data_IF_531540424833
#
_entry.id   IF_531540424833
#
_cell.length_a   1.000
_cell.length_b   1.000
_cell.length_c   1.000
_cell.angle_alpha   90.00
_cell.angle_beta   90.00
_cell.angle_gamma   90.00
#
_symmetry.space_group_name_H-M   'P 1'
#
loop_
_entity.id
_entity.type
_entity.pdbx_description
1 polymer ?
#
# COMPACT_ATOMS: atom_id res chain seq x y z
N UNK A 1 -12.61 -2.07 -16.63
CA UNK A 1 -13.28 -0.63 -16.60
C UNK A 1 -13.83 -0.68 -15.60
N UNK A 2 -13.50 0.08 -14.15
CA UNK A 2 -13.87 0.44 -13.32
C UNK A 2 -15.25 1.12 -14.02
N UNK A 3 -16.71 0.48 -13.16
CA UNK A 3 -17.96 1.84 -13.52
C UNK A 3 -17.45 2.66 -12.53
N UNK A 4 -18.19 4.26 -13.47
CA UNK A 4 -17.78 5.25 -13.13
C UNK A 4 -18.45 5.55 -11.56
N UNK A 5 -17.04 5.78 -10.22
CA UNK A 5 -17.70 6.18 -8.92
C UNK A 5 -18.71 7.79 -8.76
N UNK A 6 -19.62 7.72 -8.65
CA UNK A 6 -20.61 8.58 -9.27
C UNK A 6 -21.47 9.33 -8.00
N UNK A 7 -21.04 8.23 -6.60
CA UNK A 7 -22.07 8.91 -5.45
C UNK A 7 -21.12 8.47 -4.51
N UNK A 8 -21.30 9.28 -3.27
CA UNK A 8 -20.54 8.80 -1.98
C UNK A 8 -20.71 7.38 -1.41
N UNK A 9 -21.88 6.60 -1.62
CA UNK A 9 -22.37 5.19 -1.41
C UNK A 9 -21.50 4.29 -1.74
N UNK A 10 -21.37 4.54 -3.15
CA UNK A 10 -21.08 3.86 -4.23
C UNK A 10 -18.89 3.88 -3.76
N UNK A 11 -18.55 4.86 -3.39
CA UNK A 11 -17.03 5.23 -3.51
C UNK A 11 -16.72 4.54 -2.04
N UNK A 12 -17.45 4.71 -0.74
CA UNK A 12 -17.11 4.02 0.23
C UNK A 12 -17.61 2.93 0.68
N UNK A 13 -18.09 2.07 -0.52
CA UNK A 13 -17.95 0.76 -0.54
C UNK A 13 -16.56 0.28 -1.52
N UNK A 14 -16.65 0.85 -2.62
CA UNK A 14 -15.10 0.52 -3.11
C UNK A 14 -14.13 0.58 -2.20
N UNK A 15 -13.78 1.78 -1.80
CA UNK A 15 -12.88 1.92 -0.63
C UNK A 15 -12.70 0.90 0.29
N UNK A 16 -13.99 0.31 0.95
CA UNK A 16 -14.05 -0.58 1.93
C UNK A 16 -13.95 -2.19 1.40
N UNK A 17 -14.08 -2.19 0.32
CA UNK A 17 -14.04 -3.45 -0.23
C UNK A 17 -12.00 -3.74 -0.72
N UNK A 18 -11.50 -2.32 -1.48
CA UNK A 18 -10.19 -2.41 -1.94
C UNK A 18 -9.18 -2.26 -0.89
N UNK A 19 -9.58 -2.12 0.41
CA UNK A 19 -9.42 -1.43 1.46
C UNK A 19 -9.15 -2.65 2.93
N UNK A 20 -10.07 -4.05 2.19
CA UNK A 20 -10.53 -5.44 3.16
C UNK A 20 -10.96 -4.55 4.73
N UNK A 21 -11.30 -3.49 4.77
CA UNK A 21 -11.64 -2.74 5.76
C UNK A 21 -13.43 -2.85 6.32
N UNK A 22 -13.95 -3.15 7.54
CA UNK A 22 -15.26 -2.63 7.95
C UNK A 22 -15.23 -1.24 8.39
N UNK A 23 -14.26 -0.36 8.14
CA UNK A 23 -14.59 0.96 8.88
C UNK A 23 -15.38 1.69 7.74
N UNK A 24 -16.02 2.73 8.82
CA UNK A 24 -16.96 3.47 7.54
C UNK A 24 -15.94 4.68 7.22
N UNK A 25 -16.13 5.26 5.99
CA UNK A 25 -15.11 6.41 5.05
C UNK A 25 -16.44 7.64 5.37
N UNK A 26 -16.12 9.03 5.36
CA UNK A 26 -16.59 10.17 4.85
C UNK A 26 -16.15 10.33 3.83
N UNK A 27 -16.74 11.52 1.93
CA UNK A 27 -16.15 11.53 1.53
C UNK A 27 -16.65 13.08 0.96
N UNK A 28 -15.31 14.08 0.62
CA UNK A 28 -16.01 15.45 -0.03
C UNK A 28 -15.10 15.03 -1.58
N UNK A 29 -16.37 15.39 -1.70
CA UNK A 29 -16.50 15.19 -3.99
C UNK A 29 -15.56 16.48 -4.45
N UNK A 30 -14.20 15.83 -5.19
CA UNK A 30 -13.27 17.03 -5.97
C UNK A 30 -13.75 16.47 -7.24
N UNK A 31 -12.99 17.49 -8.46
CA UNK A 31 -13.17 17.41 -9.91
C UNK A 31 -12.95 16.47 -10.33
N UNK A 32 -11.88 15.50 -10.09
CA UNK A 32 -11.14 14.37 -10.54
C UNK A 32 -11.22 13.19 -9.38
N UNK A 33 -11.70 13.29 -8.47
CA UNK A 33 -11.87 12.27 -7.49
C UNK A 33 -12.87 12.40 -6.17
N UNK A 34 -12.40 11.64 -5.08
CA UNK A 34 -13.49 12.00 -3.78
C UNK A 34 -12.43 11.31 -2.59
N UNK A 35 -12.40 12.82 -1.69
CA UNK A 35 -11.13 13.04 -0.75
C UNK A 35 -12.40 11.95 0.44
N UNK A 36 -11.36 10.96 0.87
CA UNK A 36 -11.90 10.38 1.80
C UNK A 36 -11.41 9.60 2.87
N UNK A 37 -11.87 10.50 4.52
CA UNK A 37 -11.57 9.50 5.40
C UNK A 37 -12.21 8.87 6.31
N UNK A 38 -11.46 8.04 7.03
CA UNK A 38 -11.77 7.34 8.04
C UNK A 38 -12.50 8.13 9.59
N UNK A 39 -13.77 7.39 9.29
CA UNK A 39 -14.65 8.20 10.81
C UNK A 39 -14.12 7.12 11.54
N UNK A 40 -13.70 7.81 12.73
CA UNK A 40 -12.75 7.01 14.15
C UNK A 40 -13.86 6.23 14.43
N UNK A 41 -14.12 5.59 15.43
CA UNK A 41 -15.00 5.26 16.48
C UNK A 41 -14.54 6.01 17.60
N UNK A 42 -15.70 5.87 18.74
CA UNK A 42 -15.20 6.79 20.30
C UNK A 42 -14.58 6.31 20.85
N UNK A 43 -14.10 4.93 20.76
CA UNK A 43 -13.07 4.16 21.34
C UNK A 43 -11.56 4.45 20.74
N UNK A 44 -11.58 4.32 19.49
CA UNK A 44 -10.58 4.90 18.81
C UNK A 44 -9.78 6.12 19.11
N UNK A 45 -10.67 7.16 18.61
CA UNK A 45 -10.56 8.54 20.01
C UNK A 45 -9.76 8.44 20.68
N UNK A 46 -10.40 7.59 21.92
CA UNK A 46 -10.29 7.65 23.38
C UNK A 46 -8.84 6.57 23.45
N UNK A 47 -8.34 5.59 22.06
CA UNK A 47 -7.11 5.24 22.30
C UNK A 47 -5.73 5.40 21.59
N UNK A 48 -5.99 6.83 21.55
CA UNK A 48 -5.11 7.35 20.51
C UNK A 48 -4.96 7.22 19.08
N UNK A 49 -5.29 5.47 18.60
CA UNK A 49 -5.49 5.02 17.83
C UNK A 49 -5.86 5.70 16.16
N UNK A 50 -6.26 7.21 16.23
CA UNK A 50 -6.25 8.01 15.16
C UNK A 50 -4.61 8.41 14.16
N UNK A 51 -3.51 7.89 15.42
CA UNK A 51 -2.11 8.11 14.11
C UNK A 51 -1.82 7.10 13.33
N UNK A 52 -2.04 7.14 12.54
CA UNK A 52 -1.98 7.10 11.24
C UNK A 52 -3.25 6.80 10.09
N UNK A 53 -4.31 7.11 10.42
CA UNK A 53 -5.54 7.36 9.73
C UNK A 53 -5.26 7.95 8.56
N UNK A 54 -5.15 7.59 7.41
CA UNK A 54 -4.51 8.62 6.19
C UNK A 54 -5.60 9.08 5.39
N UNK A 55 -5.41 9.83 5.07
CA UNK A 55 -6.67 10.96 3.91
C UNK A 55 -6.41 10.05 2.75
N UNK A 56 -7.75 9.40 1.87
CA UNK A 56 -7.46 8.52 0.78
C UNK A 56 -7.97 9.33 -0.23
N UNK A 57 -7.92 9.45 -1.55
CA UNK A 57 -8.34 9.64 -2.98
C UNK A 57 -8.77 8.84 -3.50
N UNK A 58 -10.18 8.44 -3.65
CA UNK A 58 -10.24 7.91 -5.25
C UNK A 58 -10.75 8.40 -6.41
N UNK A 59 -10.30 7.84 -7.52
CA UNK A 59 -10.19 8.77 -9.15
C UNK A 59 -11.35 8.52 -9.60
N UNK A 60 -12.07 8.88 -9.72
CA UNK A 60 -13.58 8.75 -10.75
C UNK A 60 -13.36 8.14 -11.75
N UNK A 61 -12.78 8.11 -12.53
CA UNK A 61 -12.38 7.66 -14.00
C UNK A 61 -11.32 6.41 -13.94
N UNK A 62 -10.41 6.44 -13.24
CA UNK A 62 -9.52 5.14 -12.85
C UNK A 62 -10.06 4.14 -12.19
N UNK A 63 -10.64 4.31 -10.90
CA UNK A 63 -10.48 3.72 -9.68
C UNK A 63 -9.32 3.56 -8.60
N UNK A 64 -8.33 4.50 -9.34
CA UNK A 64 -7.60 4.28 -8.30
C UNK A 64 -7.21 5.39 -6.89
N UNK A 65 -6.64 4.41 -6.16
CA UNK A 65 -6.72 5.09 -4.80
C UNK A 65 -5.18 5.37 -4.10
N UNK A 66 -5.11 6.72 -3.79
CA UNK A 66 -4.31 7.63 -3.30
C UNK A 66 -4.15 7.03 -1.68
N UNK A 67 -3.44 7.22 -0.59
CA UNK A 67 -3.13 7.83 0.46
C UNK A 67 -2.64 8.94 0.59
N UNK A 68 -3.07 9.81 1.18
CA UNK A 68 -2.26 11.56 1.56
C UNK A 68 -1.69 11.48 2.81
N UNK A 69 -1.11 12.56 2.88
CA UNK A 69 -1.06 12.89 4.34
C UNK A 69 -2.06 13.69 5.02
N UNK A 70 -2.07 14.45 6.59
CA UNK A 70 -3.09 14.37 7.57
C UNK A 70 -3.32 16.05 7.25
N UNK A 71 -3.03 16.54 5.95
CA UNK A 71 -3.65 17.96 5.94
C UNK A 71 -5.57 17.61 5.45
N UNK A 72 -5.86 19.19 5.65
CA UNK A 72 -7.11 19.23 5.25
C UNK A 72 -8.02 18.41 4.00
N UNK A 73 -8.97 17.92 3.80
CA UNK A 73 -9.18 16.96 2.88
C UNK A 73 -9.69 18.33 1.34
N UNK A 74 -10.43 19.35 1.72
CA UNK A 74 -10.18 20.21 0.98
C UNK A 74 -9.27 20.80 -0.17
N UNK A 75 -8.14 20.82 0.73
CA UNK A 75 -6.56 20.96 0.34
C UNK A 75 -5.87 19.32 -1.00
N UNK A 76 -6.72 18.67 0.23
CA UNK A 76 -6.05 17.76 -0.85
C UNK A 76 -7.11 17.66 -2.10
N UNK A 77 -8.70 17.56 -1.94
CA UNK A 77 -8.64 17.53 -3.15
C UNK A 77 -8.48 18.28 -4.48
N UNK A 78 -8.30 19.61 -3.83
CA UNK A 78 -7.40 20.82 -4.99
C UNK A 78 -6.05 20.59 -5.05
N UNK A 79 -5.43 20.28 -4.30
CA UNK A 79 -3.90 19.63 -5.01
C UNK A 79 -3.67 18.38 -5.52
N UNK A 80 -4.76 17.60 -5.77
CA UNK A 80 -5.47 16.34 -6.22
C UNK A 80 -5.50 16.85 -7.70
N UNK A 81 -6.29 17.32 -7.91
CA UNK A 81 -7.21 18.28 -8.79
C UNK A 81 -6.22 19.16 -9.80
N UNK A 82 -5.57 19.74 -9.27
CA UNK A 82 -4.04 20.35 -10.16
C UNK A 82 -3.27 19.42 -10.11
N UNK A 83 -2.78 18.85 -9.85
CA UNK A 83 -2.05 17.80 -10.15
C UNK A 83 -2.38 16.75 -11.24
N UNK A 84 -3.70 16.42 -11.60
CA UNK A 84 -4.26 15.71 -12.71
C UNK A 84 -4.41 16.56 -13.73
N UNK A 85 -5.00 18.02 -13.26
CA UNK A 85 -5.28 18.81 -14.59
C UNK A 85 -3.59 19.05 -15.26
N UNK A 86 -3.00 19.47 -14.74
CA UNK A 86 -1.71 19.71 -14.96
C UNK A 86 -0.83 18.51 -15.33
N UNK A 87 -1.01 17.63 -15.24
CA UNK A 87 -0.34 16.10 -15.53
C UNK A 87 0.59 15.79 -14.57
N UNK A 88 0.80 16.61 -13.58
CA UNK A 88 1.70 16.90 -12.34
C UNK A 88 1.74 15.40 -11.51
N UNK A 89 3.33 15.08 -10.85
CA UNK A 89 3.11 13.99 -9.68
C UNK A 89 1.08 14.32 -8.41
N UNK A 90 0.98 13.79 -8.14
CA UNK A 90 0.10 13.22 -7.27
C UNK A 90 1.05 13.72 -5.92
N UNK A 91 0.24 14.56 -4.92
CA UNK A 91 1.13 14.24 -3.28
C UNK A 91 0.43 13.02 -2.27
N UNK A 92 0.93 12.10 -2.87
CA UNK A 92 0.17 10.74 -2.33
C UNK A 92 0.87 9.69 -2.98
N UNK A 93 0.87 8.25 -2.51
CA UNK A 93 1.69 7.21 -3.03
C UNK A 93 0.07 6.66 -3.12
N UNK A 94 -0.01 5.48 -4.35
CA UNK A 94 -1.19 4.76 -4.69
C UNK A 94 -0.83 3.09 -3.49
N UNK A 95 -2.28 3.00 -3.53
CA UNK A 95 -2.59 1.71 -2.40
C UNK A 95 -3.38 0.44 -3.02
N UNK A 96 -4.43 1.39 -4.12
CA UNK A 96 -5.06 0.41 -4.82
C UNK A 96 -5.54 1.01 -6.23
N UNK A 97 -5.57 0.01 -7.60
CA UNK A 97 -4.94 -1.30 -7.18
C UNK A 97 -3.77 -1.43 -6.93
N UNK A 98 -3.44 -2.75 -6.09
CA UNK A 98 -2.05 -3.17 -5.75
C UNK A 98 -0.73 -2.76 -6.99
N UNK A 99 0.47 -2.33 -7.41
CA UNK A 99 0.79 -2.52 -8.74
C UNK A 99 1.92 -3.82 -8.77
N UNK A 100 2.07 -4.40 -7.78
CA UNK A 100 2.93 -5.68 -7.78
C UNK A 100 2.63 -6.49 -6.96
N UNK A 101 2.51 -7.70 -7.77
CA UNK A 101 2.75 -8.82 -7.02
C UNK A 101 3.79 -9.80 -6.67
N UNK A 102 4.27 -9.95 -4.99
CA UNK A 102 5.56 -10.24 -4.87
C UNK A 102 4.83 -11.70 -4.14
N UNK A 103 5.88 -12.45 -4.86
CA UNK A 103 6.30 -13.70 -3.91
C UNK A 103 7.47 -14.11 -3.38
N UNK A 104 7.85 -14.70 -2.25
CA UNK A 104 8.63 -14.91 -1.50
C UNK A 104 9.09 -16.15 -1.27
N UNK A 105 9.91 -16.82 -0.95
CA UNK A 105 10.98 -18.09 -0.96
C UNK A 105 12.18 -17.98 0.34
N UNK A 106 11.96 -19.26 0.81
CA UNK A 106 13.33 -19.10 2.02
C UNK A 106 14.04 -19.85 1.17
N UNK A 107 15.29 -19.33 0.98
CA UNK A 107 15.99 -20.25 0.32
C UNK A 107 17.31 -20.72 1.42
N UNK A 108 17.44 -20.42 2.54
CA UNK A 108 18.71 -21.13 3.81
C UNK A 108 18.00 -20.07 4.89
N UNK A 109 18.63 -20.53 5.72
CA UNK A 109 18.75 -19.96 7.14
C UNK A 109 19.45 -20.77 7.93
N UNK A 110 20.17 -19.39 8.70
CA UNK A 110 21.25 -19.89 9.94
C UNK A 110 20.46 -19.43 11.29
N UNK A 111 21.37 -19.96 12.72
CA UNK A 111 20.51 -18.59 13.79
C UNK A 111 20.69 -17.62 13.55
N UNK A 112 21.60 -17.19 12.66
CA UNK A 112 21.75 -15.57 12.61
C UNK A 112 21.02 -14.72 11.37
N UNK A 113 21.38 -15.48 10.25
CA UNK A 113 20.55 -15.12 9.47
C UNK A 113 19.40 -15.71 8.46
N UNK A 114 18.58 -15.24 7.49
CA UNK A 114 17.84 -15.71 6.67
C UNK A 114 17.72 -15.47 5.07
N UNK A 115 17.98 -16.26 4.34
CA UNK A 115 17.82 -16.10 2.79
C UNK A 115 16.55 -16.11 2.47
N UNK A 116 16.19 -14.85 1.47
CA UNK A 116 14.97 -15.32 0.50
C UNK A 116 15.59 -14.98 -1.15
N UNK A 117 14.53 -15.67 -1.61
CA UNK A 117 14.03 -15.36 -2.70
C UNK A 117 13.32 -14.75 -3.05
N UNK A 118 13.18 -13.23 -3.67
CA UNK A 118 12.03 -12.52 -3.55
C UNK A 118 11.33 -12.11 -5.34
N UNK A 119 10.74 -12.92 -5.77
CA UNK A 119 9.93 -12.47 -6.73
C UNK A 119 8.85 -11.63 -6.89
N UNK A 120 8.93 -10.03 -8.13
CA UNK A 120 8.32 -9.29 -7.98
C UNK A 120 7.33 -9.02 -9.88
N UNK A 121 6.26 -9.26 -9.82
CA UNK A 121 6.02 -9.40 -10.89
C UNK A 121 4.95 -7.94 -11.08
N UNK A 122 4.96 -6.45 -11.94
CA UNK A 122 4.22 -5.64 -11.70
C UNK A 122 2.61 -5.77 -12.59
N UNK A 123 1.97 -5.39 -11.96
CA UNK A 123 0.13 -5.43 -12.30
C UNK A 123 -0.54 -4.24 -13.03
N UNK A 124 0.58 -3.17 -13.60
CA UNK A 124 0.37 -2.13 -14.33
C UNK A 124 0.01 -2.89 -15.55
N UNK A 125 -0.63 -2.07 -16.66
CA UNK A 125 -0.93 -2.01 -17.98
C UNK A 125 -0.31 -1.00 -19.03
N UNK A 126 0.53 -0.72 -19.32
CA UNK A 126 1.60 -1.57 -19.54
C UNK A 126 2.10 -1.98 -18.41
N UNK A 127 3.06 -3.14 -18.20
CA UNK A 127 3.93 -3.31 -17.04
C UNK A 127 4.78 -1.89 -16.79
N UNK A 128 5.02 -1.76 -15.39
CA UNK A 128 5.52 -0.37 -15.13
C UNK A 128 6.96 -0.97 -15.08
N UNK A 129 8.20 -2.41 -14.60
CA UNK A 129 8.50 -3.04 -15.03
C UNK A 129 8.68 -4.42 -15.34
N UNK A 130 10.05 -4.86 -15.69
CA UNK A 130 9.31 -6.69 -16.17
C UNK A 130 9.77 -7.46 -14.96
N UNK A 131 9.20 -8.60 -14.97
CA UNK A 131 9.48 -9.60 -13.56
C UNK A 131 10.68 -9.52 -13.47
N UNK A 132 11.05 -9.29 -11.77
CA UNK A 132 12.44 -9.12 -11.43
C UNK A 132 12.36 -10.18 -10.25
N UNK A 133 13.43 -11.03 -10.17
CA UNK A 133 13.74 -11.60 -9.09
C UNK A 133 15.28 -11.09 -8.45
N UNK A 134 14.93 -11.13 -7.06
CA UNK A 134 16.37 -10.40 -6.16
C UNK A 134 16.70 -11.64 -5.00
N UNK A 135 17.28 -11.45 -4.43
CA UNK A 135 18.22 -11.96 -3.37
C UNK A 135 17.66 -11.00 -1.90
N UNK A 136 17.33 -11.46 -0.88
CA UNK A 136 16.96 -10.33 0.50
C UNK A 136 17.57 -11.68 1.46
N UNK A 137 18.82 -10.92 2.18
CA UNK A 137 19.15 -11.24 3.04
C UNK A 137 18.60 -10.92 4.18
N UNK A 138 18.27 -10.95 5.49
CA UNK A 138 18.05 -10.22 6.52
C UNK A 138 18.98 -11.01 8.05
N UNK A 139 19.37 -10.22 8.64
CA UNK A 139 19.99 -11.04 9.88
C UNK A 139 18.82 -10.24 11.05
N UNK A 140 18.59 -11.96 11.20
CA UNK A 140 17.71 -11.68 12.40
C UNK A 140 17.74 -11.23 13.66
N UNK A 141 19.46 -10.70 14.64
CA UNK A 141 19.07 -9.64 15.58
C UNK A 141 19.10 -8.68 15.15
N UNK A 142 19.17 -7.78 14.13
CA UNK A 142 19.45 -6.32 13.66
C UNK A 142 18.77 -6.12 13.14
N UNK A 143 17.85 -7.34 12.15
CA UNK A 143 16.93 -6.81 10.68
C UNK A 143 17.76 -5.87 10.09
N UNK A 144 18.62 -5.79 9.96
CA UNK A 144 19.66 -5.00 8.79
C UNK A 144 19.58 -6.28 7.13
N UNK A 145 19.06 -5.27 6.20
CA UNK A 145 19.11 -6.51 5.02
C UNK A 145 20.15 -6.22 3.97
N UNK A 146 20.43 -7.12 3.06
CA UNK A 146 21.48 -6.56 2.11
C UNK A 146 20.55 -7.66 1.07
N UNK A 147 20.23 -7.04 -0.31
CA UNK A 147 20.75 -7.89 -1.20
C UNK A 147 21.78 -7.72 -3.00
N UNK A 148 21.38 -8.90 -3.42
CA UNK A 148 21.95 -9.17 -5.00
C UNK A 148 22.27 -7.83 -5.61
N UNK A 149 21.07 -6.59 -5.27
CA UNK A 149 21.30 -5.45 -6.25
C UNK A 149 21.52 -4.12 -5.22
N UNK A 150 22.32 -3.09 -6.10
CA UNK A 150 22.58 -1.89 -5.52
C UNK A 150 21.51 -1.08 -5.23
N UNK A 151 20.04 -0.88 -5.69
CA UNK A 151 18.69 -0.11 -5.52
C UNK A 151 17.92 -1.38 -4.66
N UNK A 152 17.71 -1.03 -3.87
CA UNK A 152 16.71 -2.10 -2.98
C UNK A 152 15.67 -1.72 -3.22
N UNK A 153 14.78 -2.50 -4.38
CA UNK A 153 13.25 -2.51 -4.73
C UNK A 153 12.16 -2.38 -3.58
N UNK A 154 10.97 -1.95 -4.27
CA UNK A 154 9.79 -1.45 -3.63
C UNK A 154 9.66 -3.10 -2.71
N UNK A 155 9.79 -4.25 -3.84
CA UNK A 155 8.88 -5.26 -3.56
C UNK A 155 10.21 -5.98 -2.63
N UNK A 156 11.50 -5.49 -2.56
CA UNK A 156 12.27 -6.44 -1.58
C UNK A 156 12.06 -6.02 0.17
N UNK A 157 12.05 -3.88 0.42
CA UNK A 157 11.42 -3.66 1.89
C UNK A 157 9.90 -4.52 1.78
N UNK A 158 8.99 -4.43 1.10
CA UNK A 158 7.46 -4.83 1.82
C UNK A 158 7.77 -6.93 2.12
N UNK A 159 8.83 -7.20 1.50
CA UNK A 159 8.98 -8.44 1.49
C UNK A 159 9.52 -8.76 3.08
N UNK A 160 10.73 -8.29 3.09
CA UNK A 160 11.37 -8.01 4.77
C UNK A 160 10.36 -7.41 5.92
N UNK A 161 9.08 -6.87 5.47
CA UNK A 161 8.72 -6.37 6.61
C UNK A 161 7.38 -7.39 6.86
N UNK A 162 7.10 -7.81 5.69
CA UNK A 162 6.08 -8.79 5.81
C UNK A 162 6.46 -10.54 6.71
N UNK A 163 7.82 -10.56 6.41
CA UNK A 163 8.19 -12.37 6.74
C UNK A 163 8.81 -11.76 8.20
N UNK A 164 9.25 -10.21 8.44
CA UNK A 164 9.04 -9.80 10.03
C UNK A 164 7.79 -9.70 10.91
N UNK A 165 7.01 -9.43 10.68
CA UNK A 165 5.75 -9.28 11.14
C UNK A 165 5.34 -10.78 11.31
N UNK A 166 5.74 -11.93 10.32
CA UNK A 166 5.19 -13.13 10.31
C UNK A 166 6.04 -13.66 11.44
N UNK A 167 7.38 -13.43 11.28
CA UNK A 167 7.93 -13.89 12.63
C UNK A 167 7.78 -13.56 13.79
N UNK A 168 7.24 -12.11 13.76
CA UNK A 168 7.38 -11.91 15.52
C UNK A 168 5.96 -12.90 16.00
N UNK A 169 4.68 -12.63 15.25
CA UNK A 169 3.63 -13.71 15.48
C UNK A 169 3.82 -15.09 15.23
N UNK A 170 4.77 -15.46 15.24
CA UNK A 170 4.54 -17.10 14.68
C UNK A 170 5.63 -18.20 15.20
N UNK A 171 6.63 -17.17 15.87
CA UNK A 171 8.15 -17.06 16.37
C UNK A 171 8.98 -17.88 15.56
N UNK A 172 8.81 -17.56 14.44
CA UNK A 172 9.71 -18.83 13.62
C UNK A 172 8.98 -17.97 11.92
N UNK A 173 10.37 -17.42 10.98
CA UNK A 173 10.56 -17.13 9.73
C UNK A 173 10.17 -17.87 9.03
N UNK A 174 9.03 -17.11 7.90
CA UNK A 174 8.20 -17.73 6.85
C UNK A 174 9.25 -18.87 5.60
N UNK A 175 8.44 -19.85 4.84
CA UNK A 175 9.00 -20.55 4.32
C UNK A 175 8.75 -19.87 2.67
N UNK A 176 7.73 -19.30 2.85
CA UNK A 176 7.59 -18.77 1.60
C UNK A 176 5.77 -18.15 2.16
N UNK A 177 5.69 -16.68 0.94
CA UNK A 177 4.60 -16.14 0.61
C UNK A 177 4.02 -15.85 -0.29
N UNK A 178 3.14 -15.04 -0.69
CA UNK A 178 2.42 -14.42 -1.76
C UNK A 178 1.88 -13.19 -1.61
N UNK A 179 1.69 -11.96 -1.48
CA UNK A 179 1.50 -10.52 -1.38
C UNK A 179 1.26 -9.59 -2.25
N UNK A 180 0.58 -8.79 -2.11
CA UNK A 180 0.10 -7.65 -3.13
C UNK A 180 0.84 -6.13 -2.77
N UNK A 181 1.30 -5.39 -3.95
CA UNK A 181 1.60 -3.59 -2.92
C UNK A 181 1.84 -2.99 -3.94
#
# INVERSE_FOLDING_TARGET
MVEPLESPEQVRRYLADALGTAREFWGLECRHGWVCQSVLTDEELASGEGLGLGNYVVNKQTGVITAHSSLAPETIGEQYDEAITTGGRVQGYQVYPPMWRVEIERVWETPEEIEYRVRAQSQTQPPAEPPAERQLVINKATLRTRTNTRAIHVSVRHAQAWAEARSRRDGTWPQNGAFEI
#
